data_IF_553234036425
#
_entry.id   IF_553234036425
#
_cell.length_a   1.000
_cell.length_b   1.000
_cell.length_c   1.000
_cell.angle_alpha   90.00
_cell.angle_beta   90.00
_cell.angle_gamma   90.00
#
_symmetry.space_group_name_H-M   'P 1'
#
loop_
_entity.id
_entity.type
_entity.pdbx_description
1 polymer ?
#
# COMPACT_ATOMS: atom_id res chain seq x y z
N UNK A 1 22.15 -6.64 -0.92
CA UNK A 1 20.48 -5.65 -1.28
C UNK A 1 20.23 -5.61 -0.19
N UNK A 2 19.09 -4.56 0.14
CA UNK A 2 18.60 -4.06 1.75
C UNK A 2 17.48 -4.27 1.91
N UNK A 3 17.22 -4.87 2.79
CA UNK A 3 15.39 -5.00 3.10
C UNK A 3 14.74 -4.57 4.16
N UNK A 4 14.04 -3.44 4.12
CA UNK A 4 13.83 -2.49 5.31
C UNK A 4 12.56 -3.31 5.87
N UNK A 5 11.80 -3.46 7.14
CA UNK A 5 10.57 -3.81 7.46
C UNK A 5 9.98 -2.28 8.08
N UNK A 6 8.58 -1.52 7.90
CA UNK A 6 7.96 -0.36 7.93
C UNK A 6 6.75 -0.78 8.86
N UNK A 7 6.90 -1.07 10.20
CA UNK A 7 5.48 -1.63 10.87
C UNK A 7 4.74 -0.66 11.03
N UNK A 8 5.46 0.98 10.73
CA UNK A 8 4.70 2.06 11.18
C UNK A 8 3.68 2.25 9.13
N UNK A 9 3.87 1.42 8.61
CA UNK A 9 2.78 2.12 7.21
C UNK A 9 2.09 0.45 7.47
N UNK A 10 1.83 -0.45 8.37
CA UNK A 10 1.45 -1.40 8.53
C UNK A 10 -0.05 -1.25 8.86
N UNK A 11 -1.39 -1.89 8.17
CA UNK A 11 -2.75 -2.02 8.14
C UNK A 11 -3.03 -2.48 9.39
N UNK A 12 -3.49 -1.38 10.43
CA UNK A 12 -4.27 -1.59 11.46
C UNK A 12 -4.87 -3.67 11.51
N UNK A 13 -5.39 -4.03 12.69
CA UNK A 13 -6.12 -5.40 12.79
C UNK A 13 -7.96 -4.24 12.25
N UNK A 14 -7.81 -3.75 13.10
CA UNK A 14 -9.47 -2.94 12.79
C UNK A 14 -9.48 -2.78 11.14
N UNK A 15 -8.37 -2.30 10.30
CA UNK A 15 -8.88 -1.96 8.57
C UNK A 15 -8.72 -3.10 8.22
N UNK A 16 -8.08 -4.14 8.76
CA UNK A 16 -7.99 -5.25 7.48
C UNK A 16 -9.50 -6.03 8.04
N UNK A 17 -9.48 -6.22 9.31
CA UNK A 17 -11.14 -6.40 9.68
C UNK A 17 -12.01 -5.59 8.62
N UNK A 18 -12.16 -4.71 8.46
CA UNK A 18 -13.09 -3.59 8.00
C UNK A 18 -12.67 -4.06 6.53
N UNK A 19 -12.19 -4.59 5.68
CA UNK A 19 -11.90 -4.88 4.47
C UNK A 19 -12.50 -6.25 4.52
N UNK A 20 -11.93 -7.14 4.75
CA UNK A 20 -12.58 -8.60 5.05
C UNK A 20 -14.55 -8.34 5.30
N UNK A 21 -15.18 -7.61 5.99
CA UNK A 21 -16.41 -7.26 6.08
C UNK A 21 -17.18 -6.69 5.03
N UNK A 22 -16.14 -5.87 4.15
CA UNK A 22 -16.90 -5.43 2.92
C UNK A 22 -16.89 -6.83 1.59
N UNK A 23 -15.48 -7.15 1.33
CA UNK A 23 -15.57 -8.62 0.84
C UNK A 23 -16.01 -9.73 0.89
N UNK A 24 -16.71 -9.83 2.40
CA UNK A 24 -17.38 -10.48 2.83
C UNK A 24 -19.27 -10.11 2.68
N UNK A 25 -19.30 -8.90 2.48
CA UNK A 25 -20.76 -8.57 2.08
C UNK A 25 -20.95 -8.62 0.28
N UNK A 26 -19.60 -8.37 -0.59
CA UNK A 26 -19.54 -8.35 -1.75
C UNK A 26 -19.66 -9.80 -2.36
N UNK A 27 -19.43 -10.66 -1.88
CA UNK A 27 -19.14 -12.58 -2.07
C UNK A 27 -17.83 -12.70 -2.52
N UNK A 28 -16.76 -11.79 -2.51
CA UNK A 28 -15.74 -12.14 -2.90
C UNK A 28 -14.23 -12.42 -2.09
N UNK A 29 -13.82 -13.50 -2.78
CA UNK A 29 -12.36 -13.92 -1.81
C UNK A 29 -11.44 -12.89 -1.45
N UNK A 30 -10.21 -12.97 -0.40
CA UNK A 30 -9.60 -12.68 -0.37
C UNK A 30 -8.48 -12.51 -1.78
N UNK A 31 -8.28 -13.66 -2.09
CA UNK A 31 -7.44 -13.98 -3.03
C UNK A 31 -8.25 -13.50 -4.98
N UNK A 32 -8.80 -12.92 -4.68
CA UNK A 32 -10.24 -12.37 -5.98
C UNK A 32 -10.51 -11.15 -5.80
N UNK A 33 -9.91 -10.26 -5.17
CA UNK A 33 -10.40 -9.28 -4.52
C UNK A 33 -9.33 -8.28 -5.47
N UNK A 34 -9.71 -7.12 -6.47
CA UNK A 34 -9.30 -6.82 -7.18
C UNK A 34 -9.01 -4.95 -6.35
N UNK A 35 -9.66 -4.39 -5.70
CA UNK A 35 -9.81 -3.35 -5.57
C UNK A 35 -9.97 -3.17 -3.72
N UNK A 36 -9.59 -2.35 -3.14
CA UNK A 36 -9.47 -1.90 -1.82
C UNK A 36 -10.85 -1.22 -1.91
N UNK A 37 -11.68 -1.63 -0.50
CA UNK A 37 -13.12 -0.82 -0.16
C UNK A 37 -12.63 0.83 -0.04
N UNK A 38 -13.97 0.96 -0.30
CA UNK A 38 -13.80 3.01 -0.39
C UNK A 38 -13.50 3.51 1.37
N UNK A 39 -13.77 2.81 2.19
CA UNK A 39 -13.94 3.13 3.31
C UNK A 39 -12.31 2.49 4.24
N UNK A 40 -11.66 1.56 3.91
CA UNK A 40 -10.72 1.40 4.21
C UNK A 40 -9.08 2.30 3.27
N UNK A 41 -9.48 2.31 2.03
CA UNK A 41 -8.68 3.69 1.61
C UNK A 41 -8.93 4.81 2.27
N UNK A 42 -9.57 5.35 2.88
CA UNK A 42 -10.39 6.55 3.16
C UNK A 42 -9.52 6.67 4.78
N UNK A 43 -10.10 5.51 5.66
CA UNK A 43 -9.25 5.32 7.01
C UNK A 43 -7.70 5.09 6.68
N UNK A 44 -7.05 4.41 6.37
CA UNK A 44 -5.82 3.97 5.87
C UNK A 44 -4.92 5.30 5.19
N UNK A 45 -5.41 6.17 4.60
CA UNK A 45 -5.23 7.72 4.33
C UNK A 45 -5.19 8.28 5.48
N UNK A 46 -6.31 8.74 6.47
CA UNK A 46 -6.26 9.23 7.23
C UNK A 46 -5.33 9.16 8.51
N UNK A 47 -5.70 7.78 8.95
CA UNK A 47 -5.19 7.53 10.39
C UNK A 47 -3.39 6.92 10.09
N UNK A 48 -3.23 6.62 8.88
CA UNK A 48 -1.62 5.91 8.78
C UNK A 48 -0.82 6.88 7.74
N UNK A 49 -1.62 7.35 6.82
CA UNK A 49 -0.31 7.84 5.49
C UNK A 49 -0.30 9.34 6.03
N UNK A 50 -1.25 9.97 6.44
CA UNK A 50 -1.80 11.50 6.54
C UNK A 50 -0.57 11.91 8.38
N UNK A 51 -0.17 10.90 8.68
CA UNK A 51 0.71 11.01 9.70
C UNK A 51 2.50 10.22 9.85
N UNK A 52 2.47 9.35 8.45
CA UNK A 52 3.54 9.19 8.37
C UNK A 52 4.35 9.91 7.61
N UNK A 53 5.79 9.78 7.96
CA UNK A 53 6.77 10.49 7.14
C UNK A 53 7.35 9.24 6.12
N UNK A 54 7.30 9.96 4.90
CA UNK A 54 7.74 8.60 3.91
C UNK A 54 9.23 9.38 3.38
N UNK A 55 9.99 10.48 4.04
CA UNK A 55 11.31 11.09 3.34
C UNK A 55 11.94 9.98 3.61
N UNK A 56 12.24 9.17 4.73
CA UNK A 56 13.50 8.19 5.70
C UNK A 56 13.35 7.11 4.11
N UNK A 57 12.18 6.90 3.53
CA UNK A 57 11.93 5.82 1.61
C UNK A 57 13.05 6.44 1.11
N UNK A 58 12.53 7.62 0.61
CA UNK A 58 12.68 8.23 -0.73
C UNK A 58 14.59 9.06 -0.69
N UNK A 59 15.30 9.39 1.03
CA UNK A 59 16.40 9.21 0.84
C UNK A 59 17.51 8.20 1.29
N UNK A 60 16.65 6.81 1.23
CA UNK A 60 17.80 5.78 1.15
C UNK A 60 17.61 5.30 0.27
N UNK A 61 17.50 5.57 -0.97
CA UNK A 61 17.47 5.73 -2.38
C UNK A 61 18.61 6.62 -2.91
N UNK A 62 19.48 6.01 -3.59
CA UNK A 62 20.89 6.53 -4.46
C UNK A 62 20.22 7.43 -5.09
N UNK A 63 20.71 8.74 -5.88
CA UNK A 63 20.29 9.12 -7.04
C UNK A 63 20.19 7.84 -8.51
N UNK A 64 19.14 7.69 -8.98
CA UNK A 64 18.59 7.01 -9.69
C UNK A 64 18.12 5.07 -9.16
N UNK A 65 17.90 4.98 -7.82
CA UNK A 65 17.75 3.85 -7.70
C UNK A 65 16.72 3.26 -7.48
N UNK A 66 16.22 2.08 -7.84
CA UNK A 66 15.10 1.57 -7.59
C UNK A 66 14.83 0.71 -6.86
N UNK A 67 13.89 0.83 -6.14
CA UNK A 67 13.08 -0.01 -4.61
C UNK A 67 11.31 -0.58 -5.02
N UNK A 68 11.30 -1.58 -4.80
CA UNK A 68 10.21 -2.55 -4.71
C UNK A 68 9.22 -2.28 -3.44
N UNK A 69 7.78 -2.21 -3.37
CA UNK A 69 7.20 -2.37 -2.54
C UNK A 69 6.37 -3.66 -2.40
N UNK A 70 6.73 -4.49 -1.51
CA UNK A 70 6.25 -5.87 -1.32
C UNK A 70 5.18 -6.06 -0.86
N UNK A 71 4.08 -7.34 -1.51
CA UNK A 71 2.95 -7.44 -0.79
C UNK A 71 2.13 -9.06 -1.49
N UNK A 72 1.46 -9.36 -0.71
CA UNK A 72 1.20 -10.99 -1.26
C UNK A 72 0.43 -10.66 -2.02
N UNK A 73 -0.94 -9.46 -2.49
CA UNK A 73 -1.80 -9.32 -3.31
C UNK A 73 -1.37 -9.39 -4.84
N UNK A 74 -1.65 -9.71 -5.75
CA UNK A 74 -1.46 -9.86 -7.20
C UNK A 74 -1.84 -8.45 -8.03
N UNK A 75 -3.16 -7.95 -7.79
CA UNK A 75 -3.39 -6.36 -7.77
C UNK A 75 -2.61 -5.16 -6.73
N UNK A 76 -2.11 -4.61 -7.30
CA UNK A 76 -1.75 -3.32 -6.75
C UNK A 76 -2.88 -2.65 -5.73
N UNK A 77 -4.14 -2.33 -6.51
CA UNK A 77 -5.22 -1.95 -6.81
C UNK A 77 -6.28 -2.61 -5.45
N UNK A 78 -5.77 -4.12 -5.22
CA UNK A 78 -6.39 -5.00 -4.30
C UNK A 78 -5.56 -4.75 -2.63
N UNK A 79 -4.28 -3.92 -2.70
CA UNK A 79 -3.46 -3.57 -1.10
C UNK A 79 -2.99 -2.37 -1.33
N UNK A 80 -2.77 -2.16 0.52
CA UNK A 80 -2.53 -0.67 0.70
C UNK A 80 -0.74 -0.22 -0.17
N UNK A 81 -0.23 -1.45 -0.18
CA UNK A 81 0.71 -0.82 -1.39
C UNK A 81 0.23 0.37 -2.31
N UNK A 82 -0.12 0.26 -2.79
CA UNK A 82 -1.10 1.24 -4.41
C UNK A 82 -1.34 2.66 -3.91
N UNK A 83 -1.65 2.76 -2.55
CA UNK A 83 -1.98 3.86 -1.51
C UNK A 83 -0.62 4.55 -1.27
N UNK A 84 0.26 3.63 -0.33
CA UNK A 84 1.56 3.97 -0.13
C UNK A 84 2.35 4.19 -1.61
N UNK A 85 2.59 3.73 -2.58
CA UNK A 85 3.30 4.11 -3.19
C UNK A 85 2.66 5.93 -4.34
N UNK A 86 1.44 5.83 -4.02
CA UNK A 86 0.69 6.58 -4.63
C UNK A 86 1.51 8.17 -3.80
N UNK A 87 1.33 7.76 -2.83
CA UNK A 87 1.74 8.90 -1.40
C UNK A 87 3.37 9.32 -1.58
N UNK A 88 3.50 8.23 -2.08
CA UNK A 88 5.07 9.01 -2.09
C UNK A 88 5.00 9.41 -3.81
N UNK A 89 4.91 9.32 -4.61
CA UNK A 89 4.64 9.64 -6.36
C UNK A 89 4.13 11.40 -6.07
N UNK A 90 3.46 12.06 -4.89
CA UNK A 90 2.70 12.80 -5.10
C UNK A 90 4.11 13.75 -4.17
N UNK A 91 4.69 13.27 -2.63
CA UNK A 91 5.11 13.69 -2.28
C UNK A 91 6.83 13.97 -2.36
N UNK A 92 7.19 13.00 -3.27
CA UNK A 92 8.67 12.91 -3.15
C UNK A 92 8.80 12.75 -5.27
N UNK A 93 7.64 12.85 -5.84
CA UNK A 93 7.73 12.66 -7.69
C UNK A 93 8.87 11.93 -7.97
N UNK A 94 8.86 10.56 -6.98
CA UNK A 94 9.27 9.23 -8.13
C UNK A 94 8.34 8.91 -8.77
N UNK A 95 8.69 7.84 -9.93
CA UNK A 95 8.09 7.26 -10.90
C UNK A 95 7.56 6.05 -9.89
N UNK A 96 6.14 5.61 -10.26
CA UNK A 96 5.93 4.47 -10.16
C UNK A 96 5.35 3.24 -10.83
N UNK A 97 5.88 2.31 -11.11
CA UNK A 97 5.52 1.12 -11.95
C UNK A 97 4.87 0.10 -10.81
N UNK A 98 3.74 -0.39 -11.12
CA UNK A 98 2.81 -1.50 -10.62
C UNK A 98 2.98 -2.76 -11.62
N UNK A 99 4.24 -3.52 -10.82
CA UNK A 99 4.30 -5.48 -11.57
C UNK A 99 3.17 -6.09 -11.75
N UNK A 100 2.72 -6.38 -12.52
CA UNK A 100 1.71 -7.46 -12.52
C UNK A 100 2.05 -8.71 -13.30
N UNK A 101 1.89 -10.34 -13.00
CA UNK A 101 2.24 -11.37 -13.30
C UNK A 101 2.42 -10.92 -14.51
N UNK A 102 3.01 -12.13 -15.55
CA UNK A 102 3.30 -11.64 -16.82
C UNK A 102 1.41 -13.15 -17.26
#
# INVERSE_FOLDING_TARGET
MAYEHRPDLAPTTELRRLQYAEDARRGVGKRSRHELAAEYTRRYSAEILDSADLTPIVSALSSGGVAALFCVERDAEACHRSLIARRLAEQHRVTVEHLRPL
#
